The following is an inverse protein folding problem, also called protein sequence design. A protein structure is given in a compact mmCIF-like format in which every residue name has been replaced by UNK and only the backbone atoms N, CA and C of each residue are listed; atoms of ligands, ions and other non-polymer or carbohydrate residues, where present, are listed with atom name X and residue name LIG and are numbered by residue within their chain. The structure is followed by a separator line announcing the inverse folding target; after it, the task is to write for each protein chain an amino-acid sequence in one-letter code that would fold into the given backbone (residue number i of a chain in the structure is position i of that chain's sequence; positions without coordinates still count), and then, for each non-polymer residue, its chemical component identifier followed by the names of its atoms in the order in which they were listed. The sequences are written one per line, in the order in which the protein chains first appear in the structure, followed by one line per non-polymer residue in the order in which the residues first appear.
data_IF_587902336766
#
_entry.id   IF_587902336766
#
_cell.length_a   1.000
_cell.length_b   1.000
_cell.length_c   1.000
_cell.angle_alpha   90.00
_cell.angle_beta   90.00
_cell.angle_gamma   90.00
#
_symmetry.space_group_name_H-M   'P 1'
#
loop_
_entity.id
_entity.type
_entity.pdbx_description
1 polymer ?
#
# COMPACT_ATOMS: atom_id res chain seq x y z
N UNK A 1 -4.41 18.97 -4.09
CA UNK A 1 -5.68 18.08 -4.42
C UNK A 1 -4.96 16.53 -4.81
N UNK A 2 -5.55 15.62 -5.02
CA UNK A 2 -5.08 14.56 -5.67
C UNK A 2 -3.83 14.80 -6.83
N UNK A 3 -2.80 13.40 -6.70
CA UNK A 3 -2.20 13.54 -7.69
C UNK A 3 -2.35 12.30 -8.72
N UNK A 4 -2.63 11.95 -9.85
CA UNK A 4 -3.57 10.60 -10.22
C UNK A 4 -2.97 10.74 -11.88
N UNK A 5 -2.04 9.78 -12.23
CA UNK A 5 -1.25 9.66 -13.16
C UNK A 5 -3.08 8.72 -14.15
N UNK A 6 -2.36 8.36 -15.63
CA UNK A 6 -3.08 8.01 -16.55
C UNK A 6 -3.63 6.88 -16.51
N UNK A 7 -4.70 6.66 -17.05
CA UNK A 7 -5.47 5.22 -16.64
C UNK A 7 -5.73 4.95 -15.59
N UNK A 8 -5.46 5.69 -14.19
CA UNK A 8 -5.67 5.14 -13.04
C UNK A 8 -7.16 4.66 -12.93
N UNK A 9 -7.29 3.14 -12.26
CA UNK A 9 -8.26 2.75 -11.87
C UNK A 9 -8.91 2.88 -10.30
N UNK A 10 -9.79 3.70 -9.59
CA UNK A 10 -9.86 3.60 -8.33
C UNK A 10 -11.54 3.59 -8.10
N UNK A 11 -11.94 2.35 -7.51
CA UNK A 11 -13.25 1.73 -7.24
C UNK A 11 -13.99 2.58 -6.48
N UNK A 12 -15.54 2.45 -6.91
CA UNK A 12 -16.39 3.17 -6.49
C UNK A 12 -16.71 3.48 -5.19
N UNK A 13 -16.71 2.09 -4.58
CA UNK A 13 -16.46 1.75 -3.06
C UNK A 13 -15.09 2.35 -2.14
N UNK A 14 -13.96 2.75 -2.49
CA UNK A 14 -12.46 3.05 -1.99
C UNK A 14 -12.89 4.24 -1.14
N UNK A 15 -12.12 3.99 -0.03
CA UNK A 15 -12.66 5.20 0.83
C UNK A 15 -11.00 5.81 1.24
N UNK A 16 -10.92 7.29 0.90
CA UNK A 16 -9.87 8.05 0.86
C UNK A 16 -10.36 8.95 2.19
N UNK A 17 -9.74 9.46 3.13
CA UNK A 17 -9.30 10.09 4.31
C UNK A 17 -9.40 11.60 4.14
N UNK A 18 -8.14 12.02 3.61
CA UNK A 18 -7.76 12.87 2.70
C UNK A 18 -7.15 13.05 1.03
N UNK A 19 -7.72 13.46 0.55
CA UNK A 19 -7.33 13.31 -1.15
C UNK A 19 -6.10 13.86 -1.08
N UNK A 20 -5.85 15.03 -0.92
CA UNK A 20 -5.04 15.68 -1.09
C UNK A 20 -3.20 15.11 -0.56
N UNK A 21 -3.75 13.98 0.21
CA UNK A 21 -2.27 13.18 0.61
C UNK A 21 -2.02 11.96 -0.46
N UNK A 22 -2.64 11.85 -1.42
CA UNK A 22 -2.61 10.70 -2.19
C UNK A 22 -2.13 10.67 -3.33
N UNK A 23 -1.01 10.40 -3.77
CA UNK A 23 0.06 10.43 -5.41
C UNK A 23 -0.70 8.43 -6.04
N UNK A 24 -0.92 8.43 -7.18
CA UNK A 24 -1.31 7.37 -7.44
C UNK A 24 -0.92 7.43 -8.73
N UNK A 25 0.16 6.45 -9.57
CA UNK A 25 0.67 6.65 -10.72
C UNK A 25 0.21 5.99 -11.79
N UNK A 26 0.58 6.02 -13.23
CA UNK A 26 -0.17 5.75 -13.93
C UNK A 26 -0.42 4.03 -14.54
N UNK A 27 -1.81 3.63 -14.42
CA UNK A 27 -2.41 2.25 -14.66
C UNK A 27 -1.85 1.66 -13.68
N UNK A 28 -2.37 2.06 -12.31
CA UNK A 28 -2.61 1.81 -11.18
C UNK A 28 -3.44 1.41 -10.89
N UNK A 29 -4.38 0.33 -9.99
CA UNK A 29 -5.79 0.03 -9.70
C UNK A 29 -5.98 -0.27 -7.95
N UNK A 30 -6.65 0.67 -7.69
CA UNK A 30 -7.11 0.09 -6.55
C UNK A 30 -8.94 -0.24 -6.45
N UNK A 31 -8.72 -1.71 -5.69
CA UNK A 31 -9.94 -2.31 -5.81
C UNK A 31 -11.09 -1.79 -4.61
N UNK A 32 -12.45 -2.32 -4.57
CA UNK A 32 -13.70 -2.58 -4.21
C UNK A 32 -13.46 -2.66 -2.35
N UNK A 33 -13.47 -1.63 -2.10
CA UNK A 33 -14.20 -1.26 -0.17
C UNK A 33 -11.99 -1.22 0.19
N UNK A 34 -11.08 -0.96 -1.33
CA UNK A 34 -10.16 -0.74 -0.10
C UNK A 34 -10.25 1.06 0.50
N UNK A 35 -9.25 0.80 1.69
CA UNK A 35 -9.37 2.20 2.63
C UNK A 35 -7.60 2.73 3.04
N UNK A 36 -7.86 4.03 2.22
CA UNK A 36 -6.60 4.65 2.13
C UNK A 36 -6.62 5.52 3.24
N UNK A 37 -5.71 5.53 4.38
CA UNK A 37 -6.38 5.94 5.58
C UNK A 37 -5.43 7.35 5.58
N UNK A 38 -5.32 8.67 4.65
CA UNK A 38 -4.24 9.46 4.42
C UNK A 38 -3.97 10.38 5.75
N UNK A 39 -3.84 9.97 6.71
CA UNK A 39 -3.31 11.28 7.89
C UNK A 39 -1.94 11.51 7.55
N UNK A 40 -0.73 10.61 6.77
CA UNK A 40 0.20 11.28 6.07
C UNK A 40 0.42 10.39 4.60
N UNK A 41 0.88 10.91 3.92
CA UNK A 41 1.17 10.49 2.16
C UNK A 41 1.08 9.04 1.93
N UNK A 42 0.35 8.52 1.19
CA UNK A 42 0.14 7.44 0.29
C UNK A 42 0.55 7.64 -1.38
N UNK A 43 1.72 6.96 -1.53
CA UNK A 43 2.10 6.98 -2.91
C UNK A 43 2.46 5.15 -3.52
N UNK A 44 1.31 5.62 -4.32
CA UNK A 44 1.16 4.05 -4.63
C UNK A 44 1.51 4.43 -6.56
N UNK A 45 2.56 3.53 -6.55
CA UNK A 45 3.62 3.23 -7.61
C UNK A 45 3.03 2.93 -9.36
N UNK A 46 2.96 3.11 -10.28
CA UNK A 46 2.97 2.81 -11.57
C UNK A 46 2.59 1.23 -11.63
N UNK A 47 1.91 0.95 -12.54
CA UNK A 47 0.86 -0.31 -12.65
C UNK A 47 1.33 -1.36 -11.29
N UNK A 48 0.95 -0.37 -10.44
CA UNK A 48 0.67 -0.90 -8.23
C UNK A 48 -0.88 -1.75 -8.58
N UNK A 49 -1.37 -2.38 -7.92
CA UNK A 49 -2.45 -2.71 -7.23
C UNK A 49 -2.87 -3.61 -5.99
N UNK A 50 -3.80 -2.44 -5.57
CA UNK A 50 -4.22 -2.76 -4.34
C UNK A 50 -5.37 -3.35 -4.32
N UNK A 51 -5.53 -4.47 -4.07
CA UNK A 51 -6.83 -5.29 -4.32
C UNK A 51 -7.41 -4.95 -3.22
N UNK A 52 -9.44 -5.47 -3.82
CA UNK A 52 -9.89 -4.96 -2.70
C UNK A 52 -9.68 -5.42 -1.24
N UNK A 53 -10.28 -4.79 -0.38
CA UNK A 53 -10.48 -4.77 1.20
C UNK A 53 -9.37 -4.10 1.71
N UNK A 54 -7.91 -3.89 0.74
CA UNK A 54 -7.04 -3.28 1.24
C UNK A 54 -6.83 -2.24 2.17
N UNK A 55 -5.94 -2.18 3.07
CA UNK A 55 -5.97 -1.20 3.84
C UNK A 55 -4.63 -0.50 4.77
N UNK A 56 -4.40 0.82 3.97
CA UNK A 56 -3.30 1.25 4.07
C UNK A 56 -3.45 2.50 5.17
N UNK A 57 -2.72 2.20 6.27
CA UNK A 57 -2.85 3.30 7.02
C UNK A 57 -1.66 4.26 7.85
N UNK A 58 -1.49 5.16 7.32
CA UNK A 58 -0.64 6.10 8.23
C UNK A 58 -0.73 6.75 8.67
N UNK A 59 -1.76 6.62 9.92
CA UNK A 59 -2.28 7.51 10.75
C UNK A 59 -1.55 6.49 12.27
N UNK A 60 -1.35 7.04 13.58
CA UNK A 60 -1.11 6.11 14.48
C UNK A 60 -1.05 7.01 16.21
N UNK A 61 -1.35 6.69 17.25
CA UNK A 61 -0.92 7.74 18.08
C UNK A 61 0.19 7.01 19.13
N UNK A 62 1.39 8.03 19.39
CA UNK A 62 1.86 7.89 20.35
C UNK A 62 1.06 7.53 21.57
N UNK A 63 1.55 6.15 22.08
CA UNK A 63 0.96 5.46 22.90
C UNK A 63 1.80 6.39 24.73
N UNK A 64 2.83 6.10 24.20
CA UNK A 64 3.78 6.68 25.21
C UNK A 64 3.23 8.70 26.00
N UNK A 65 3.08 9.09 24.95
CA UNK A 65 2.58 10.59 25.18
C UNK A 65 1.67 10.44 26.08
N UNK A 66 1.51 11.39 27.16
CA UNK A 66 0.61 11.62 28.05
C UNK A 66 -0.96 12.17 27.40
N UNK A 67 -0.40 12.95 26.18
CA UNK A 67 -1.77 13.30 25.25
C UNK A 67 -2.41 12.44 24.41
N UNK A 68 -1.66 11.26 23.94
CA UNK A 68 -1.92 10.24 22.47
C UNK A 68 -1.99 11.07 21.60
N UNK A 69 -1.42 11.79 21.55
CA UNK A 69 -0.88 12.71 20.22
C UNK A 69 -1.01 11.94 18.99
N UNK A 70 -1.83 12.13 18.03
CA UNK A 70 -1.76 11.45 16.99
C UNK A 70 -0.81 11.85 16.11
N UNK A 71 0.08 11.39 15.74
CA UNK A 71 1.04 11.04 14.33
C UNK A 71 0.22 9.95 13.16
N UNK A 72 1.63 10.74 12.52
CA UNK A 72 1.76 10.33 10.47
C UNK A 72 2.51 9.91 10.10
N UNK A 73 2.40 8.53 9.68
CA UNK A 73 4.14 8.49 8.86
C UNK A 73 3.98 7.93 7.25
N UNK A 74 4.39 8.52 6.26
CA UNK A 74 4.04 7.74 4.81
C UNK A 74 4.14 6.57 4.47
N UNK A 75 3.46 5.66 3.62
CA UNK A 75 3.24 4.46 2.60
C UNK A 75 3.86 4.90 1.22
N UNK A 76 4.75 4.07 0.99
CA UNK A 76 5.34 4.15 -0.36
C UNK A 76 5.14 2.68 -0.90
N UNK A 77 4.56 2.27 -1.62
CA UNK A 77 4.07 1.16 -2.61
C UNK A 77 4.67 1.37 -3.78
N UNK A 78 5.80 0.81 -4.01
CA UNK A 78 6.26 1.00 -5.56
C UNK A 78 5.94 0.22 -6.70
N UNK A 79 5.98 0.63 -7.99
CA UNK A 79 5.72 0.10 -8.92
C UNK A 79 5.98 -1.30 -9.31
N UNK A 80 4.79 -1.88 -9.73
CA UNK A 80 4.18 -3.24 -10.54
C UNK A 80 4.01 -4.13 -8.99
N UNK A 81 4.23 -3.49 -8.07
CA UNK A 81 3.47 -4.20 -6.68
C UNK A 81 2.35 -4.66 -7.15
N UNK A 82 2.27 -5.77 -6.41
CA UNK A 82 0.92 -6.64 -5.84
C UNK A 82 0.39 -6.67 -4.51
N UNK A 83 -0.22 -5.92 -3.48
CA UNK A 83 -0.66 -6.11 -2.58
C UNK A 83 -2.64 -6.91 -2.91
N UNK A 84 -2.53 -8.46 -2.55
CA UNK A 84 -3.69 -8.78 -2.41
C UNK A 84 -4.68 -8.68 -1.66
N UNK A 85 -5.97 -9.39 -2.03
CA UNK A 85 -7.20 -8.93 -1.08
C UNK A 85 -6.84 -8.94 0.28
N UNK A 86 -7.77 -7.96 1.10
CA UNK A 86 -7.29 -7.96 2.87
C UNK A 86 -5.79 -7.86 3.13
N UNK A 87 -4.77 -6.95 2.61
CA UNK A 87 -3.75 -6.66 2.97
C UNK A 87 -3.52 -4.98 3.62
N UNK A 88 -3.35 -5.77 4.80
CA UNK A 88 -2.66 -4.62 6.19
C UNK A 88 -1.23 -4.08 5.86
N UNK A 89 -1.04 -2.47 5.52
CA UNK A 89 -0.13 -1.95 5.46
C UNK A 89 0.13 -1.01 6.71
N UNK A 90 1.33 -1.17 7.54
CA UNK A 90 1.41 -0.02 8.91
C UNK A 90 2.04 1.31 8.45
N UNK A 91 2.05 2.38 9.28
CA UNK A 91 2.43 3.49 9.01
C UNK A 91 3.87 3.43 8.84
N UNK A 92 4.24 4.27 7.89
CA UNK A 92 6.17 4.09 7.41
C UNK A 92 6.86 3.17 6.33
N UNK A 93 5.74 2.26 6.45
CA UNK A 93 6.29 0.97 5.39
C UNK A 93 6.20 1.57 3.87
N UNK A 94 7.29 0.98 3.55
CA UNK A 94 7.71 1.40 2.01
C UNK A 94 7.45 -0.31 1.49
N UNK A 95 6.78 -0.28 0.27
CA UNK A 95 7.23 -1.83 -0.40
C UNK A 95 7.90 -1.83 -1.38
N UNK A 96 9.01 -2.47 -1.60
CA UNK A 96 10.00 -1.99 -3.47
C UNK A 96 9.43 -2.46 -4.36
N UNK A 97 9.53 -2.19 -5.63
CA UNK A 97 9.01 -2.21 -6.99
C UNK A 97 8.98 -4.01 -7.16
N UNK A 98 7.99 -4.12 -7.84
CA UNK A 98 7.72 -5.72 -8.30
C UNK A 98 7.66 -6.53 -6.70
N UNK A 99 7.18 -6.12 -5.86
CA UNK A 99 6.61 -6.72 -4.66
C UNK A 99 4.92 -7.87 -4.53
N UNK A 100 5.45 -8.80 -4.42
CA UNK A 100 3.66 -9.34 -4.15
C UNK A 100 3.55 -9.53 -2.69
N UNK A 101 2.46 -9.03 -2.37
CA UNK A 101 2.16 -9.51 -0.87
C UNK A 101 0.56 -10.09 -0.83
N UNK A 102 1.03 -10.99 -0.46
CA UNK A 102 -0.29 -12.45 -0.41
C UNK A 102 -1.90 -12.04 0.21
N UNK A 103 -2.51 -13.01 0.13
CA UNK A 103 -3.74 -12.46 0.58
C UNK A 103 -3.64 -12.28 1.96
N UNK A 104 -4.82 -11.21 3.08
CA UNK A 104 -4.69 -11.21 4.35
C UNK A 104 -3.38 -11.49 4.82
N UNK A 105 -2.34 -10.45 4.89
CA UNK A 105 -0.83 -10.57 5.12
C UNK A 105 -1.11 -8.99 5.89
N UNK A 106 -0.25 -8.88 6.99
CA UNK A 106 -0.12 -7.29 7.59
C UNK A 106 1.12 -6.78 7.36
N UNK A 107 1.63 -5.87 6.38
CA UNK A 107 2.65 -5.32 6.77
C UNK A 107 3.41 -4.56 7.90
N UNK A 108 3.93 -5.18 9.21
CA UNK A 108 4.27 -3.76 9.78
C UNK A 108 5.69 -3.42 9.46
N UNK A 109 6.73 -4.30 8.34
CA UNK A 109 7.60 -3.89 8.44
C UNK A 109 8.14 -3.74 6.74
N UNK A 110 8.99 -2.54 6.35
CA UNK A 110 9.11 -2.68 4.70
C UNK A 110 9.60 -3.75 4.17
N UNK A 111 9.31 -4.07 3.24
CA UNK A 111 9.40 -5.42 1.94
C UNK A 111 10.19 -4.67 1.12
N UNK A 112 11.65 -5.72 0.94
CA UNK A 112 12.31 -5.41 -0.37
C UNK A 112 11.60 -5.52 -1.52
N UNK A 113 12.22 -5.15 -3.00
CA UNK A 113 12.10 -5.35 -4.12
C UNK A 113 12.11 -6.87 -4.71
N UNK A 114 11.26 -7.05 -5.38
CA UNK A 114 11.08 -8.34 -6.32
C UNK A 114 10.64 -9.11 -5.26
N UNK A 115 10.17 -9.37 -4.17
CA UNK A 115 9.80 -10.29 -3.50
C UNK A 115 8.38 -10.69 -3.20
N UNK A 116 7.98 -12.33 -3.07
CA UNK A 116 6.82 -12.70 -2.83
C UNK A 116 6.79 -12.86 -1.33
N UNK A 117 5.62 -12.17 -0.57
CA UNK A 117 6.03 -11.81 0.88
C UNK A 117 4.72 -12.38 1.31
N UNK A 118 4.21 -13.27 2.80
CA UNK A 118 2.80 -13.61 3.36
C UNK A 118 3.04 -13.52 4.73
N UNK A 119 2.15 -13.27 5.30
CA UNK A 119 1.65 -13.67 6.70
C UNK A 119 1.31 -12.77 7.65
N UNK A 120 1.12 -12.74 8.62
CA UNK A 120 0.79 -11.77 9.93
C UNK A 120 2.25 -12.01 10.81
N UNK A 121 3.13 -11.48 10.89
CA UNK A 121 3.37 -10.32 10.56
C UNK A 121 3.85 -11.04 8.76
N UNK A 122 3.95 -10.10 7.60
CA UNK A 122 4.31 -9.93 6.93
C UNK A 122 5.82 -10.59 6.70
N UNK A 123 6.04 -11.84 5.91
CA UNK A 123 7.85 -12.02 5.79
C UNK A 123 8.17 -12.15 3.83
N UNK A 124 9.09 -12.28 3.96
CA UNK A 124 9.54 -12.86 2.35
C UNK A 124 9.54 -14.34 2.63
N UNK A 125 9.38 -15.09 1.79
CA UNK A 125 8.79 -16.42 1.59
C UNK A 125 9.67 -16.71 0.03
N UNK A 126 9.63 -16.05 -0.97
CA UNK A 126 10.88 -16.28 -2.19
C UNK A 126 11.08 -15.09 -2.89
N UNK A 127 12.04 -15.55 -3.81
CA UNK A 127 11.68 -13.85 -4.85
C UNK A 127 10.65 -14.27 -6.13
N UNK A 128 10.51 -12.91 -6.70
CA UNK A 128 9.67 -12.87 -7.41
C UNK A 128 10.29 -13.21 -8.77
N UNK A 129 10.32 -14.11 -9.94
CA UNK A 129 10.91 -14.42 -11.02
C UNK A 129 10.01 -13.89 -11.73
N UNK A 130 10.39 -13.04 -12.68
CA UNK A 130 9.58 -12.60 -14.03
C UNK A 130 10.23 -13.24 -15.08
N UNK A 131 9.16 -14.23 -15.68
CA UNK A 131 9.09 -14.62 -17.20
C UNK A 131 9.51 -13.87 -18.08
N UNK A 132 10.49 -13.91 -18.63
CA UNK A 132 10.62 -13.43 -19.79
C UNK A 132 10.06 -13.91 -21.24
N UNK A 133 8.91 -13.79 -21.26
CA UNK A 133 8.54 -13.97 -22.70
C UNK A 133 8.75 -13.64 -23.73
N UNK A 134 9.56 -14.60 -24.80
CA UNK A 134 9.72 -14.08 -25.87
C UNK A 134 9.36 -12.92 -26.63
#
# INVERSE_FOLDING_TARGET
RAKIGKNVVIRPSVKITYPWKLTVGDYAWVGDDAVLYTLGEINIGAHAVISQKGYLCTGSHDYTSAHFDINAAPIVIGEKCWLATDVFVAPGVTIGHGTVVGARSSVFKSLPANAICRGNPAVVTRQRVQKVTP
#
